data_IF_856315335494
#
_entry.id   IF_856315335494
#
_cell.length_a   1.000
_cell.length_b   1.000
_cell.length_c   1.000
_cell.angle_alpha   90.00
_cell.angle_beta   90.00
_cell.angle_gamma   90.00
#
_symmetry.space_group_name_H-M   'P 1'
#
loop_
_entity.id
_entity.type
_entity.pdbx_description
1 polymer ?
#
# COMPACT_ATOMS: atom_id res chain seq x y z
N UNK A 1 11.98 11.14 13.00
CA UNK A 1 11.41 12.50 12.70
C UNK A 1 12.40 13.31 13.63
N UNK A 2 13.01 14.28 11.99
CA UNK A 2 13.67 15.42 12.89
C UNK A 2 12.88 16.02 12.84
N UNK A 3 11.56 17.09 11.95
CA UNK A 3 10.77 17.82 12.37
C UNK A 3 9.07 16.92 11.73
N UNK A 4 8.56 17.86 12.32
CA UNK A 4 7.23 17.70 11.43
C UNK A 4 6.52 17.13 9.97
N UNK A 5 7.77 17.51 9.37
CA UNK A 5 7.70 16.92 7.50
C UNK A 5 8.89 16.78 7.06
N UNK A 6 9.98 16.09 8.21
CA UNK A 6 11.04 15.41 7.71
C UNK A 6 11.76 14.20 8.84
N UNK A 7 12.02 13.28 7.73
CA UNK A 7 12.55 12.09 8.91
C UNK A 7 13.60 11.70 8.06
N UNK A 8 14.90 10.86 8.81
CA UNK A 8 16.25 10.39 8.38
C UNK A 8 15.51 9.18 8.17
N UNK A 9 15.98 8.10 7.34
CA UNK A 9 15.90 6.75 6.98
C UNK A 9 17.47 6.27 6.23
N UNK A 10 17.67 4.66 6.39
CA UNK A 10 18.47 4.46 5.55
C UNK A 10 18.09 4.67 4.43
N UNK A 11 19.60 5.00 3.29
CA UNK A 11 19.40 5.29 2.29
C UNK A 11 19.29 3.84 1.47
N UNK A 12 18.60 3.48 0.20
CA UNK A 12 18.38 2.79 -0.71
C UNK A 12 18.72 2.76 -2.01
N UNK A 13 18.83 2.23 -2.82
CA UNK A 13 18.22 1.79 -4.10
C UNK A 13 16.72 1.01 -4.48
N UNK A 14 15.60 2.01 -5.04
CA UNK A 14 14.42 1.27 -5.21
C UNK A 14 14.53 0.41 -6.10
N UNK A 15 13.70 -0.47 -5.82
CA UNK A 15 13.19 -1.86 -6.34
C UNK A 15 12.31 -0.83 -7.53
N UNK A 16 12.18 -0.95 -8.57
CA UNK A 16 11.14 -0.05 -9.34
C UNK A 16 9.83 -1.19 -9.20
N UNK A 17 9.14 -1.32 -8.44
CA UNK A 17 8.09 -2.17 -8.42
C UNK A 17 7.16 -1.37 -6.93
N UNK A 18 6.14 -0.89 -7.63
CA UNK A 18 4.90 -1.06 -6.75
C UNK A 18 3.98 -2.14 -6.12
N UNK A 19 4.61 -2.62 -4.78
CA UNK A 19 3.85 -3.70 -4.21
C UNK A 19 2.74 -3.34 -3.97
N UNK A 20 1.41 -3.80 -4.91
CA UNK A 20 0.04 -3.58 -4.20
C UNK A 20 -0.88 -4.81 -3.51
N UNK A 21 -1.25 -4.36 -2.10
CA UNK A 21 -1.51 -5.47 -0.85
C UNK A 21 -2.95 -5.26 -1.09
N UNK A 22 -3.67 -6.33 -0.85
CA UNK A 22 -5.47 -6.10 -0.98
C UNK A 22 -5.93 -6.90 -0.50
N UNK A 23 -7.24 -6.22 0.70
CA UNK A 23 -7.86 -7.55 1.40
C UNK A 23 -9.51 -7.09 0.44
N UNK A 24 -9.62 -6.28 0.00
CA UNK A 24 -11.47 -6.15 -0.22
C UNK A 24 -10.80 -5.56 -1.13
N UNK A 25 -11.40 -6.01 -2.50
CA UNK A 25 -11.57 -5.76 -4.08
C UNK A 25 -12.08 -4.64 -4.39
N UNK A 26 -11.38 -3.34 -5.29
CA UNK A 26 -11.58 -1.92 -5.17
C UNK A 26 -10.78 -1.54 -6.45
N UNK A 27 -10.90 -0.07 -6.81
CA UNK A 27 -10.14 0.71 -7.64
C UNK A 27 -9.75 0.02 -9.19
N UNK A 28 -8.78 -0.35 -9.16
CA UNK A 28 -8.09 -0.81 -10.16
C UNK A 28 -8.07 -2.40 -10.42
N UNK A 29 -8.50 -2.85 -9.26
CA UNK A 29 -8.65 -4.75 -9.41
C UNK A 29 -10.03 -4.51 -10.04
N UNK A 30 -11.15 -4.21 -9.17
CA UNK A 30 -12.55 -4.16 -9.60
C UNK A 30 -12.29 -3.55 -11.53
N UNK A 31 -11.86 -2.26 -11.81
CA UNK A 31 -11.72 -2.18 -13.09
C UNK A 31 -11.85 -2.88 -14.23
N UNK A 32 -10.32 -3.46 -14.21
CA UNK A 32 -9.86 -4.75 -14.57
C UNK A 32 -9.96 -5.83 -14.95
N UNK A 33 -10.44 -6.68 -13.61
CA UNK A 33 -11.13 -7.96 -13.65
C UNK A 33 -12.96 -8.44 -13.83
N UNK A 34 -13.36 -7.19 -13.39
CA UNK A 34 -14.85 -7.26 -13.17
C UNK A 34 -15.21 -7.92 -11.97
N UNK A 35 -14.49 -8.07 -11.10
CA UNK A 35 -14.40 -8.29 -9.32
C UNK A 35 -15.52 -7.24 -8.59
N UNK A 36 -16.84 -7.66 -7.84
CA UNK A 36 -17.36 -6.53 -7.70
C UNK A 36 -16.80 -5.73 -6.57
N UNK A 37 -17.20 -4.43 -6.76
CA UNK A 37 -16.37 -3.37 -5.76
C UNK A 37 -16.99 -3.43 -3.80
N UNK A 38 -15.94 -3.51 -3.12
CA UNK A 38 -15.97 -4.13 -2.10
C UNK A 38 -16.37 -5.50 -1.10
N UNK A 39 -15.66 -6.38 -2.72
CA UNK A 39 -15.59 -8.04 -2.34
C UNK A 39 -14.67 -8.05 -1.17
N UNK A 40 -14.81 -8.56 -0.60
CA UNK A 40 -13.91 -9.27 1.01
C UNK A 40 -13.06 -10.32 -0.14
N UNK A 41 -11.51 -10.03 -0.10
CA UNK A 41 -10.90 -10.95 -0.98
C UNK A 41 -10.53 -13.18 0.34
N UNK A 42 -10.79 -13.51 -0.28
CA UNK A 42 -10.54 -15.19 0.41
C UNK A 42 -8.95 -15.30 1.20
N UNK A 43 -8.40 -14.35 0.79
CA UNK A 43 -6.76 -14.22 1.13
C UNK A 43 -6.09 -12.40 0.43
N UNK A 44 -4.91 -12.59 1.48
CA UNK A 44 -4.23 -11.19 1.09
C UNK A 44 -3.64 -11.76 -0.97
N UNK A 45 -4.47 -10.59 -1.34
CA UNK A 45 -3.94 -10.79 -2.80
C UNK A 45 -2.56 -9.64 -2.69
N UNK A 46 -1.08 -10.15 -3.63
CA UNK A 46 -0.52 -9.25 -3.44
C UNK A 46 -0.09 -8.93 -5.26
N UNK A 47 -0.40 -8.18 -5.71
CA UNK A 47 0.27 -7.33 -7.27
C UNK A 47 1.14 -6.48 -7.29
N UNK A 48 2.18 -6.42 -8.47
CA UNK A 48 3.05 -5.92 -8.66
C UNK A 48 2.70 -4.89 -9.90
N UNK A 49 3.10 -3.53 -9.56
CA UNK A 49 2.82 -2.61 -10.69
C UNK A 49 4.12 -1.84 -10.79
N UNK A 50 4.47 -1.86 -12.24
CA UNK A 50 5.80 -1.00 -12.77
C UNK A 50 6.22 0.45 -12.35
N UNK A 51 6.59 0.64 -11.22
CA UNK A 51 7.23 2.40 -11.18
C UNK A 51 7.48 2.60 -12.23
N UNK A 52 6.92 3.44 -13.11
CA UNK A 52 7.15 4.14 -14.09
C UNK A 52 5.98 5.18 -14.46
N UNK A 53 5.90 6.41 -13.96
CA UNK A 53 5.05 7.24 -14.56
C UNK A 53 4.66 7.52 -16.41
N UNK A 54 5.78 7.20 -17.30
CA UNK A 54 5.10 7.94 -18.07
C UNK A 54 4.84 6.83 -19.29
N UNK A 55 4.40 5.04 -18.34
CA UNK A 55 3.69 4.11 -18.80
C UNK A 55 2.39 4.17 -18.22
N UNK A 56 2.33 4.58 -16.98
CA UNK A 56 1.25 4.70 -16.09
C UNK A 56 1.25 3.44 -15.23
N UNK A 57 2.10 3.33 -14.93
CA UNK A 57 2.32 1.88 -13.74
C UNK A 57 1.80 0.56 -14.14
N UNK A 58 1.94 0.08 -15.45
CA UNK A 58 1.41 -1.39 -15.63
C UNK A 58 1.44 -2.44 -15.06
N UNK A 59 0.56 -3.10 -14.91
CA UNK A 59 1.29 -4.52 -14.29
C UNK A 59 2.29 -5.44 -14.73
N UNK A 60 2.98 -5.84 -13.41
CA UNK A 60 3.77 -6.76 -13.75
C UNK A 60 3.35 -7.87 -13.30
N UNK A 61 3.72 -9.20 -13.69
CA UNK A 61 3.85 -10.62 -13.64
C UNK A 61 5.19 -10.62 -13.28
N UNK A 62 6.01 -11.91 -12.73
CA UNK A 62 7.04 -12.39 -12.09
C UNK A 62 8.14 -12.47 -13.57
N UNK A 63 7.73 -12.92 -14.68
CA UNK A 63 8.48 -12.89 -16.20
C UNK A 63 8.65 -11.27 -15.88
N UNK A 64 8.00 -10.16 -15.98
CA UNK A 64 7.87 -9.35 -16.53
C UNK A 64 9.31 -8.72 -15.59
N UNK A 65 9.12 -9.01 -14.36
CA UNK A 65 9.92 -7.91 -13.27
C UNK A 65 11.42 -8.56 -13.57
N UNK A 66 11.35 -10.15 -13.84
CA UNK A 66 13.12 -10.73 -14.64
C UNK A 66 13.50 -9.82 -15.57
N UNK A 67 12.56 -9.90 -17.04
CA UNK A 67 13.05 -9.55 -18.04
C UNK A 67 13.25 -8.10 -17.93
N UNK A 68 13.00 -7.11 -17.07
CA UNK A 68 13.50 -5.81 -17.05
C UNK A 68 14.44 -5.98 -16.28
N UNK A 69 14.84 -6.90 -15.29
CA UNK A 69 16.09 -7.07 -14.19
C UNK A 69 15.75 -5.87 -13.39
N UNK A 70 14.56 -5.96 -12.94
CA UNK A 70 13.71 -5.07 -11.57
C UNK A 70 14.26 -6.04 -10.23
N UNK A 71 14.59 -7.71 -10.24
CA UNK A 71 15.09 -8.45 -9.22
C UNK A 71 16.15 -9.27 -10.11
N UNK A 72 16.91 -9.40 -9.15
CA UNK A 72 17.93 -10.77 -9.56
C UNK A 72 17.30 -11.94 -9.85
N UNK A 73 16.54 -12.19 -9.01
CA UNK A 73 16.06 -13.55 -9.31
C UNK A 73 14.62 -13.87 -8.33
N UNK A 74 13.78 -15.15 -8.84
CA UNK A 74 12.39 -15.60 -8.37
C UNK A 74 12.34 -15.40 -6.67
N UNK A 75 13.48 -15.83 -6.20
CA UNK A 75 13.12 -15.73 -4.80
C UNK A 75 13.31 -14.72 -3.82
N UNK A 76 13.50 -13.20 -4.23
CA UNK A 76 13.68 -11.93 -4.09
C UNK A 76 12.05 -11.48 -4.36
N UNK A 77 11.14 -11.56 -5.63
CA UNK A 77 9.59 -11.23 -5.83
C UNK A 77 8.90 -12.45 -4.47
N UNK A 78 9.48 -13.86 -3.64
CA UNK A 78 8.97 -14.43 -3.24
C UNK A 78 9.10 -13.86 -1.58
N UNK A 79 10.29 -13.37 -1.22
CA UNK A 79 10.63 -12.32 0.15
C UNK A 79 9.55 -11.04 0.20
N UNK A 80 9.84 -10.58 -0.87
CA UNK A 80 8.83 -8.62 -1.01
C UNK A 80 7.02 -9.49 -0.88
N UNK A 81 6.72 -10.85 -1.08
CA UNK A 81 5.30 -11.31 -0.88
C UNK A 81 4.94 -11.55 0.63
N UNK A 82 6.37 -12.05 0.49
CA UNK A 82 6.32 -13.00 2.01
C UNK A 82 6.16 -11.34 2.95
N UNK A 83 6.92 -10.88 2.99
CA UNK A 83 7.29 -9.35 3.66
C UNK A 83 6.21 -8.41 3.58
N UNK A 84 5.28 -8.46 2.12
CA UNK A 84 3.91 -7.58 1.74
C UNK A 84 2.90 -7.72 3.07
N UNK A 85 2.90 -9.33 2.78
CA UNK A 85 1.85 -10.08 3.31
C UNK A 85 2.09 -9.57 4.97
N UNK A 86 3.02 -9.94 5.69
CA UNK A 86 3.71 -10.03 7.19
C UNK A 86 2.78 -8.15 7.53
N UNK A 87 3.66 -7.26 6.74
CA UNK A 87 3.60 -6.07 7.07
C UNK A 87 1.37 -5.86 6.64
N UNK A 88 0.71 -6.84 5.75
CA UNK A 88 -0.35 -6.52 5.76
C UNK A 88 -1.00 -6.95 7.26
N UNK A 89 -0.73 -8.05 8.17
CA UNK A 89 -1.00 -8.75 8.94
C UNK A 89 -1.03 -7.58 10.17
N UNK A 90 0.15 -7.29 10.53
CA UNK A 90 0.05 -6.41 11.16
C UNK A 90 -0.48 -5.01 11.53
N UNK A 91 -0.69 -4.53 10.10
CA UNK A 91 -0.98 -2.85 9.89
C UNK A 91 -2.79 -3.46 9.73
N UNK A 92 -3.18 -4.72 9.69
CA UNK A 92 -4.48 -4.80 9.88
C UNK A 92 -5.18 -5.46 10.89
N UNK A 93 -4.03 -5.89 11.96
CA UNK A 93 -4.85 -6.11 13.11
C UNK A 93 -4.60 -4.69 14.01
N UNK A 94 -3.23 -3.23 13.32
CA UNK A 94 -3.43 -2.36 13.81
C UNK A 94 -4.83 -1.47 14.15
N UNK A 95 -4.97 -1.30 12.33
CA UNK A 95 -6.23 -0.15 12.20
C UNK A 95 -7.65 -1.16 12.71
N UNK A 96 -7.75 -2.38 12.75
CA UNK A 96 -8.94 -3.06 13.42
C UNK A 96 -9.38 -2.37 14.45
N UNK A 97 -8.18 -2.51 15.58
CA UNK A 97 -8.56 -1.89 16.93
C UNK A 97 -8.44 -0.06 16.75
N UNK A 98 -8.59 0.12 16.01
CA UNK A 98 -9.44 1.60 15.40
C UNK A 98 -10.32 2.13 14.83
N UNK A 99 -10.97 1.00 15.09
CA UNK A 99 -12.05 1.10 14.13
C UNK A 99 -11.94 1.34 12.63
N UNK A 100 -11.22 1.09 12.07
CA UNK A 100 -10.56 1.26 10.75
C UNK A 100 -10.64 -0.25 10.05
N UNK A 101 -11.18 -0.64 8.48
CA UNK A 101 -10.47 -1.39 7.59
C UNK A 101 -9.72 -1.08 6.77
N UNK A 102 -8.22 -1.75 7.03
CA UNK A 102 -7.44 -1.58 5.59
C UNK A 102 -7.93 -2.58 4.58
N UNK A 103 -8.31 -1.52 3.54
CA UNK A 103 -8.59 -2.01 2.57
C UNK A 103 -7.59 -2.72 1.11
N UNK A 104 -6.97 -1.70 1.01
CA UNK A 104 -5.69 -2.27 0.18
C UNK A 104 -4.51 -1.23 0.79
N UNK A 105 -3.83 -1.52 0.18
CA UNK A 105 -2.60 -0.15 0.37
C UNK A 105 -1.13 -0.75 -0.58
N UNK A 106 -0.30 0.57 -1.29
CA UNK A 106 1.06 0.19 -1.94
C UNK A 106 2.02 0.06 -0.72
N UNK A 107 3.05 -0.57 -1.02
CA UNK A 107 4.47 -0.71 -0.63
C UNK A 107 5.86 -0.11 -1.57
N UNK A 108 6.69 -0.02 -1.25
CA UNK A 108 8.05 0.13 -2.35
C UNK A 108 8.83 -0.20 -1.72
N UNK A 109 10.21 -1.17 -2.13
CA UNK A 109 11.14 -1.72 -1.19
C UNK A 109 12.40 -1.23 -2.20
N UNK A 110 13.60 -1.13 -1.44
CA UNK A 110 15.00 -0.65 -1.86
C UNK A 110 15.89 -1.82 -1.49
N UNK A 111 17.07 -2.16 -1.79
CA UNK A 111 18.31 -2.47 -1.41
C UNK A 111 18.65 -1.51 -0.79
N UNK A 112 19.53 -1.49 0.49
CA UNK A 112 20.65 -1.44 1.31
C UNK A 112 22.08 -1.70 0.91
N UNK A 113 23.01 -0.89 1.34
CA UNK A 113 24.83 -0.94 0.82
C UNK A 113 24.93 -2.50 0.64
N UNK A 114 24.20 -3.24 1.84
CA UNK A 114 24.98 -4.77 2.25
C UNK A 114 23.44 -5.40 1.32
N UNK A 115 23.03 -5.16 0.28
CA UNK A 115 22.08 -5.86 -0.34
C UNK A 115 20.80 -6.25 -0.08
N UNK A 116 19.98 -5.97 1.10
CA UNK A 116 19.28 -6.32 1.59
C UNK A 116 17.86 -5.68 1.21
N UNK A 117 16.82 -6.27 0.52
CA UNK A 117 15.84 -6.01 0.55
C UNK A 117 15.32 -5.37 1.86
N UNK A 118 14.94 -4.00 1.53
CA UNK A 118 14.12 -3.07 3.41
C UNK A 118 12.75 -2.31 2.53
N UNK A 119 12.21 -2.58 3.67
CA UNK A 119 10.57 -1.39 2.85
C UNK A 119 10.93 -0.18 2.94
N UNK A 120 11.02 0.88 1.80
CA UNK A 120 10.97 2.08 1.95
C UNK A 120 10.19 3.09 1.53
N UNK A 121 9.93 4.25 1.31
CA UNK A 121 9.11 5.43 1.00
C UNK A 121 7.80 5.38 2.40
N UNK A 122 6.91 5.62 1.95
CA UNK A 122 5.84 6.25 2.94
C UNK A 122 4.36 5.02 3.87
N UNK A 123 4.44 4.99 4.44
CA UNK A 123 3.21 4.59 5.02
C UNK A 123 2.19 5.46 6.08
N UNK A 124 1.16 5.91 4.94
CA UNK A 124 0.34 7.42 4.98
C UNK A 124 -1.21 6.78 4.74
N UNK A 125 -1.75 7.46 4.76
CA UNK A 125 -3.65 7.23 4.14
C UNK A 125 -3.36 7.89 2.50
N UNK A 126 -2.17 8.55 2.27
CA UNK A 126 -2.03 8.91 0.65
C UNK A 126 -1.85 7.49 0.29
N UNK A 127 -0.59 6.87 0.84
CA UNK A 127 -0.77 5.50 -0.13
C UNK A 127 -1.62 4.23 0.59
N UNK A 128 -2.25 4.33 1.40
CA UNK A 128 -3.76 3.15 1.66
C UNK A 128 -5.21 3.66 1.27
N UNK A 129 -6.10 2.68 1.33
CA UNK A 129 -7.08 2.80 1.31
C UNK A 129 -7.91 2.21 2.88
N UNK A 130 -8.27 3.38 3.35
CA UNK A 130 -8.47 2.83 4.49
C UNK A 130 -10.38 3.57 4.69
N UNK A 131 -10.99 2.49 5.42
CA UNK A 131 -12.57 2.89 5.38
C UNK A 131 -12.98 2.75 6.86
N UNK A 132 -13.67 3.60 7.38
CA UNK A 132 -14.39 3.46 8.80
C UNK A 132 -15.05 2.53 8.75
N UNK A 133 -14.82 1.37 10.24
CA UNK A 133 -15.21 0.19 10.12
C UNK A 133 -17.17 0.07 10.36
N UNK A 134 -17.86 0.87 10.65
CA UNK A 134 -19.12 1.69 11.30
C UNK A 134 -19.88 1.77 10.02
N UNK A 135 -19.37 2.97 9.67
CA UNK A 135 -20.09 3.29 8.40
C UNK A 135 -20.05 3.20 6.83
N UNK A 136 -18.80 2.41 6.42
CA UNK A 136 -17.81 1.93 5.48
C UNK A 136 -17.36 3.58 4.61
N UNK A 137 -17.39 4.67 4.84
CA UNK A 137 -16.38 5.93 4.31
C UNK A 137 -15.96 5.39 4.06
N UNK A 138 -14.89 6.19 3.10
CA UNK A 138 -13.34 6.20 2.77
C UNK A 138 -12.52 7.35 3.73
N UNK A 139 -11.29 6.91 4.39
CA UNK A 139 -10.91 8.06 5.02
C UNK A 139 -9.59 8.21 5.05
N UNK A 140 -9.51 8.35 3.34
CA UNK A 140 -8.40 8.01 2.49
C UNK A 140 -8.05 9.24 1.51
N UNK A 141 -6.89 9.24 0.43
CA UNK A 141 -7.01 9.93 -0.38
C UNK A 141 -8.20 9.63 -1.72
N UNK A 142 -9.35 8.69 -1.57
CA UNK A 142 -10.13 8.42 -2.61
C UNK A 142 -11.35 9.71 -2.52
N UNK A 143 -11.47 9.90 -1.15
CA UNK A 143 -12.25 11.05 -1.24
C UNK A 143 -11.48 12.62 -1.77
N UNK A 144 -10.48 12.91 -1.93
CA UNK A 144 -10.27 13.50 -4.10
C UNK A 144 -10.17 12.74 -4.44
N UNK A 145 -10.13 11.83 -4.68
CA UNK A 145 -10.17 11.07 -6.48
C UNK A 145 -11.58 10.69 -6.70
N UNK A 146 -12.76 10.72 -6.24
CA UNK A 146 -13.78 10.81 -6.28
C UNK A 146 -14.61 11.95 -6.01
N UNK A 147 -14.42 13.01 -5.35
CA UNK A 147 -14.45 14.42 -5.51
C UNK A 147 -15.49 14.28 -4.11
N UNK A 148 -15.32 13.74 -3.03
CA UNK A 148 -16.24 13.68 -1.53
C UNK A 148 -15.91 14.76 -1.12
N UNK A 149 -14.63 15.67 -1.18
CA UNK A 149 -14.39 16.69 0.03
C UNK A 149 -13.76 15.92 1.54
N UNK A 150 -13.82 16.88 1.75
CA UNK A 150 -13.19 16.94 3.49
C UNK A 150 -11.62 16.06 3.58
N UNK A 151 -11.31 15.59 2.44
CA UNK A 151 -9.93 14.82 2.83
C UNK A 151 -9.03 15.28 4.19
N UNK A 152 -8.68 16.69 4.42
CA UNK A 152 -8.20 16.78 5.40
C UNK A 152 -9.03 16.63 6.98
N UNK A 153 -10.13 16.55 7.00
CA UNK A 153 -10.97 15.92 8.29
C UNK A 153 -10.71 14.03 8.22
N UNK A 154 -11.01 13.95 6.91
CA UNK A 154 -10.50 12.21 7.52
C UNK A 154 -9.36 11.77 7.77
N UNK A 155 -8.12 12.57 7.34
CA UNK A 155 -6.91 12.65 7.86
C UNK A 155 -6.55 12.77 9.40
N UNK A 156 -7.15 13.62 9.61
CA UNK A 156 -7.10 14.44 10.84
C UNK A 156 -7.77 13.46 11.82
N UNK A 157 -8.88 12.58 11.76
CA UNK A 157 -9.65 12.08 11.89
C UNK A 157 -9.07 10.22 11.96
N UNK A 158 -8.25 9.97 11.20
CA UNK A 158 -7.10 9.00 10.93
C UNK A 158 -6.25 8.85 12.13
N UNK A 159 -5.32 10.11 12.17
CA UNK A 159 -4.48 10.32 13.04
C UNK A 159 -4.84 10.38 14.77
N UNK A 160 -6.37 10.92 15.02
CA UNK A 160 -7.02 10.84 15.97
C UNK A 160 -7.33 9.69 16.20
N UNK A 161 -7.52 8.87 15.76
CA UNK A 161 -7.91 7.47 16.06
C UNK A 161 -6.58 6.72 16.37
N UNK A 162 -5.20 7.09 15.77
CA UNK A 162 -3.99 6.60 15.45
C UNK A 162 -3.76 6.63 17.11
N UNK A 163 -3.10 7.85 17.96
CA UNK A 163 -2.61 8.39 19.03
C UNK A 163 -3.78 7.82 20.17
N UNK A 164 -5.17 7.47 19.83
CA UNK A 164 -5.99 7.06 21.10
C UNK A 164 -6.63 8.72 21.59
N UNK A 165 -6.80 9.55 20.68
CA UNK A 165 -7.55 10.99 21.24
C UNK A 165 -8.37 10.81 21.18
N UNK A 166 -9.46 10.61 21.75
CA UNK A 166 -10.74 10.67 22.03
C UNK A 166 -11.29 12.33 21.77
#
# INVERSE_FOLDING_TARGET
MLDDNHMLHKKADVILIEVIVRNIATGSLTRNLAIEDGTVLPFTLVEFDYKNDELGDPKLNDQHCLILNLVENQSELDYIRYMARRINDLLKDFYTQRNLTLVDFKLEFGRDIDGNIILIDELSPDNFRLWDSESGESMDKDRFRQGLGGLKVAYEEVLNRILGNK
#
